data_IF_889321441822
#
_entry.id   IF_889321441822
#
_cell.length_a   1.000
_cell.length_b   1.000
_cell.length_c   1.000
_cell.angle_alpha   90.00
_cell.angle_beta   90.00
_cell.angle_gamma   90.00
#
_symmetry.space_group_name_H-M   'P 1'
#
loop_
_entity.id
_entity.type
_entity.pdbx_description
1 polymer ?
#
# COMPACT_ATOMS: atom_id res chain seq x y z
N UNK A 1 -18.60 -29.16 -6.50
CA UNK A 1 -19.43 -29.37 -5.80
C UNK A 1 -19.28 -30.14 -4.59
N UNK A 2 -18.22 -31.06 -5.01
CA UNK A 2 -17.83 -32.17 -4.16
C UNK A 2 -17.15 -31.77 -2.89
N UNK A 3 -16.25 -31.15 -2.84
CA UNK A 3 -14.92 -30.60 -1.92
C UNK A 3 -15.36 -29.77 -0.51
N UNK A 4 -16.01 -29.02 -1.31
CA UNK A 4 -16.63 -27.43 -0.70
C UNK A 4 -17.70 -28.01 0.79
N UNK A 5 -18.53 -29.22 0.02
CA UNK A 5 -19.81 -29.46 1.11
C UNK A 5 -19.27 -30.43 2.46
N UNK A 6 -17.70 -30.98 2.11
CA UNK A 6 -17.43 -31.96 3.45
C UNK A 6 -16.58 -31.18 4.35
N UNK A 7 -16.70 -29.77 4.03
CA UNK A 7 -16.28 -29.07 5.15
C UNK A 7 -16.89 -28.14 6.04
N UNK A 8 -17.96 -28.12 6.09
CA UNK A 8 -19.66 -27.75 6.93
C UNK A 8 -20.04 -26.69 6.38
N UNK A 9 -19.83 -26.07 5.21
CA UNK A 9 -20.44 -24.64 4.60
C UNK A 9 -21.75 -25.09 4.22
N UNK A 10 -23.06 -24.19 4.72
CA UNK A 10 -24.11 -24.55 4.13
C UNK A 10 -24.99 -23.38 2.99
N UNK A 11 -24.12 -22.24 3.25
CA UNK A 11 -24.81 -21.48 1.69
C UNK A 11 -23.29 -21.19 0.90
N UNK A 12 -23.81 -20.85 -0.22
CA UNK A 12 -22.29 -20.68 -1.72
C UNK A 12 -22.48 -19.61 -2.12
N UNK A 13 -21.44 -19.24 -2.40
CA UNK A 13 -21.35 -17.90 -3.42
C UNK A 13 -20.05 -18.38 -3.97
N UNK A 14 -20.16 -17.81 -5.54
CA UNK A 14 -18.94 -17.82 -6.41
C UNK A 14 -18.20 -16.48 -6.83
N UNK A 15 -17.33 -16.49 -7.13
CA UNK A 15 -16.41 -14.87 -7.87
C UNK A 15 -15.93 -15.94 -8.88
N UNK A 16 -16.27 -14.92 -9.89
CA UNK A 16 -15.61 -15.22 -11.38
C UNK A 16 -14.93 -13.95 -11.49
N UNK A 17 -13.56 -14.39 -12.37
CA UNK A 17 -12.45 -13.36 -12.76
C UNK A 17 -11.59 -13.93 -13.58
N UNK A 18 -12.17 -12.98 -15.42
CA UNK A 18 -11.09 -13.63 -16.28
C UNK A 18 -10.87 -15.08 -16.78
N UNK A 19 -12.21 -15.66 -16.42
CA UNK A 19 -12.15 -17.56 -16.77
C UNK A 19 -12.25 -18.12 -15.37
N UNK A 20 -11.30 -17.50 -14.38
CA UNK A 20 -10.91 -18.15 -13.22
C UNK A 20 -12.08 -18.11 -12.52
N UNK A 21 -13.13 -19.25 -11.66
CA UNK A 21 -14.07 -19.76 -10.61
C UNK A 21 -13.62 -19.95 -9.62
N UNK A 22 -14.01 -19.18 -8.49
CA UNK A 22 -13.52 -19.65 -6.74
C UNK A 22 -14.97 -19.55 -6.14
N UNK A 23 -15.12 -20.71 -5.64
CA UNK A 23 -16.54 -20.61 -4.92
C UNK A 23 -16.12 -20.68 -3.02
N UNK A 24 -16.93 -20.12 -2.32
CA UNK A 24 -16.71 -19.79 -1.65
C UNK A 24 -17.95 -20.78 -0.46
N UNK A 25 -18.02 -20.69 0.26
CA UNK A 25 -19.16 -21.17 1.83
C UNK A 25 -18.69 -20.36 2.80
N UNK A 26 -20.06 -19.91 3.45
CA UNK A 26 -20.54 -19.94 4.73
C UNK A 26 -21.59 -20.88 5.53
N UNK A 27 -21.33 -20.70 7.12
CA UNK A 27 -22.19 -21.38 7.92
C UNK A 27 -23.39 -20.58 7.87
N UNK A 28 -23.78 -19.27 8.16
CA UNK A 28 -24.91 -18.72 7.99
C UNK A 28 -25.01 -17.67 6.38
N UNK A 29 -26.18 -17.45 6.68
CA UNK A 29 -26.66 -16.94 5.57
C UNK A 29 -26.42 -15.36 5.39
N UNK A 30 -26.66 -14.92 6.60
CA UNK A 30 -26.67 -13.62 7.31
C UNK A 30 -24.98 -12.68 6.77
N UNK A 31 -24.16 -13.88 7.40
CA UNK A 31 -22.81 -13.57 6.99
C UNK A 31 -22.49 -13.60 5.46
N UNK A 32 -22.50 -14.91 4.75
CA UNK A 32 -22.76 -15.06 3.33
C UNK A 32 -23.40 -13.48 2.63
N UNK A 33 -24.11 -12.62 2.75
CA UNK A 33 -24.71 -11.56 2.68
C UNK A 33 -23.90 -10.59 3.02
N UNK A 34 -23.67 -10.68 3.68
CA UNK A 34 -22.34 -9.67 4.72
C UNK A 34 -20.39 -9.54 3.64
N UNK A 35 -20.46 -10.68 3.11
CA UNK A 35 -19.36 -10.78 2.25
C UNK A 35 -19.69 -11.20 1.07
N UNK A 36 -20.87 -11.19 0.78
CA UNK A 36 -21.00 -10.69 -0.98
C UNK A 36 -21.50 -8.75 -0.77
N UNK A 37 -21.92 -8.40 -0.40
CA UNK A 37 -22.28 -6.72 0.03
C UNK A 37 -20.53 -6.35 -0.04
N UNK A 38 -19.83 -7.01 0.82
CA UNK A 38 -18.15 -6.32 0.89
C UNK A 38 -17.43 -6.84 -0.10
N UNK A 39 -17.36 -8.14 -1.22
CA UNK A 39 -16.91 -8.16 -2.18
C UNK A 39 -17.68 -7.31 -3.49
N UNK A 40 -18.82 -7.02 -3.45
CA UNK A 40 -19.55 -6.01 -4.25
C UNK A 40 -18.72 -4.96 -4.30
N UNK A 41 -18.65 -4.59 -3.29
CA UNK A 41 -17.98 -2.97 -2.55
C UNK A 41 -16.65 -2.64 -3.23
N UNK A 42 -15.57 -3.92 -3.30
CA UNK A 42 -14.27 -4.15 -3.44
C UNK A 42 -14.40 -4.24 -4.59
N UNK A 43 -14.82 -5.12 -5.60
CA UNK A 43 -15.02 -5.41 -7.00
C UNK A 43 -15.64 -4.52 -7.72
N UNK A 44 -16.37 -3.35 -7.89
CA UNK A 44 -17.08 -2.39 -8.11
C UNK A 44 -17.73 -3.26 -9.47
N UNK A 45 -18.34 -4.04 -9.08
CA UNK A 45 -18.64 -4.75 -10.60
C UNK A 45 -20.21 -4.50 -10.62
N UNK A 46 -20.61 -4.29 -12.04
CA UNK A 46 -21.67 -3.16 -12.27
C UNK A 46 -23.14 -3.97 -12.03
N UNK A 47 -23.34 -5.38 -12.02
CA UNK A 47 -24.25 -5.70 -11.12
C UNK A 47 -24.70 -6.48 -9.91
N UNK A 48 -25.57 -5.58 -9.27
CA UNK A 48 -25.59 -5.67 -7.96
C UNK A 48 -26.42 -6.88 -7.56
N UNK A 49 -25.76 -7.96 -6.82
CA UNK A 49 -26.26 -8.95 -6.66
C UNK A 49 -27.29 -9.15 -5.52
N UNK A 50 -28.19 -9.98 -6.49
CA UNK A 50 -29.83 -9.83 -5.19
C UNK A 50 -30.04 -11.51 -4.74
N UNK A 51 -30.19 -10.87 -3.35
CA UNK A 51 -30.35 -12.38 -2.54
C UNK A 51 -31.70 -13.12 -3.31
N UNK A 52 -31.54 -14.40 -3.01
CA UNK A 52 -32.65 -15.34 -3.58
C UNK A 52 -33.99 -15.28 -2.87
N UNK A 53 -34.76 -14.79 -3.10
CA UNK A 53 -35.97 -15.25 -2.62
C UNK A 53 -36.46 -15.70 -1.73
N UNK A 54 -36.82 -16.23 -0.82
CA UNK A 54 -37.07 -17.28 -0.23
C UNK A 54 -38.75 -17.28 -0.73
N UNK A 55 -38.74 -18.65 -1.29
CA UNK A 55 -40.18 -19.66 -1.62
C UNK A 55 -40.98 -19.59 -0.29
N UNK A 56 -41.98 -19.16 0.51
CA UNK A 56 -42.57 -19.01 1.68
C UNK A 56 -43.30 -20.31 1.35
N UNK A 57 -43.50 -21.67 1.61
CA UNK A 57 -44.32 -22.96 2.12
C UNK A 57 -45.04 -22.20 2.81
N UNK A 58 -46.36 -21.78 3.22
CA UNK A 58 -46.91 -20.89 4.16
C UNK A 58 -47.45 -21.97 5.58
N UNK A 59 -47.05 -21.34 6.42
CA UNK A 59 -48.42 -21.24 7.47
C UNK A 59 -48.33 -20.13 8.30
N UNK A 60 -49.89 -19.79 8.70
CA UNK A 60 -50.23 -18.29 9.48
C UNK A 60 -49.55 -18.45 11.10
N UNK A 61 -50.03 -16.91 11.63
CA UNK A 61 -50.25 -16.42 12.61
C UNK A 61 -49.42 -14.92 12.74
N UNK A 62 -51.27 -14.21 13.24
CA UNK A 62 -50.78 -12.97 13.37
C UNK A 62 -50.15 -12.60 14.78
N UNK A 63 -49.51 -11.38 15.30
CA UNK A 63 -49.63 -10.41 15.83
C UNK A 63 -48.50 -9.31 15.94
N UNK A 64 -49.17 -8.04 16.43
CA UNK A 64 -48.26 -6.54 16.71
C UNK A 64 -47.50 -6.67 17.83
N UNK A 65 -46.23 -5.95 17.70
CA UNK A 65 -45.97 -4.88 18.07
C UNK A 65 -44.68 -4.12 18.13
N UNK A 66 -44.74 -3.10 18.43
CA UNK A 66 -43.52 -2.02 18.36
C UNK A 66 -43.16 -2.27 19.84
N UNK A 67 -41.96 -1.95 20.17
CA UNK A 67 -41.35 -1.36 21.31
C UNK A 67 -39.81 -0.72 20.83
N UNK A 68 -39.79 0.34 20.91
CA UNK A 68 -38.54 1.04 21.27
C UNK A 68 -37.97 0.67 22.73
N UNK A 69 -36.43 0.65 22.79
CA UNK A 69 -36.19 1.22 24.38
C UNK A 69 -34.58 0.33 24.34
N UNK A 70 -33.62 1.61 24.36
CA UNK A 70 -32.10 1.05 25.46
C UNK A 70 -32.24 1.47 26.60
N UNK A 71 -31.08 1.47 26.93
CA UNK A 71 -29.99 0.25 27.63
C UNK A 71 -29.54 -0.27 29.05
N UNK A 72 -29.53 -1.45 29.09
CA UNK A 72 -28.28 -1.79 30.29
C UNK A 72 -27.58 -2.64 30.75
N UNK A 73 -26.70 -3.56 30.91
CA UNK A 73 -25.70 -4.11 31.62
C UNK A 73 -25.65 -5.34 31.55
N UNK A 74 -24.56 -5.72 31.46
CA UNK A 74 -23.55 -6.64 32.14
C UNK A 74 -24.02 -8.29 31.93
N UNK A 75 -23.25 -9.22 31.40
CA UNK A 75 -21.72 -9.16 31.80
C UNK A 75 -20.64 -10.39 31.26
N UNK A 76 -19.72 -10.84 30.77
CA UNK A 76 -18.79 -11.42 30.69
C UNK A 76 -17.23 -11.31 30.15
N UNK A 77 -16.61 -10.73 31.33
CA UNK A 77 -15.32 -10.44 30.80
C UNK A 77 -14.81 -11.85 30.93
N UNK A 78 -13.90 -12.13 30.24
CA UNK A 78 -12.52 -12.86 30.19
C UNK A 78 -11.24 -11.92 30.39
N UNK A 79 -11.18 -11.55 31.66
CA UNK A 79 -9.66 -11.25 32.30
C UNK A 79 -9.04 -12.63 32.67
N UNK A 80 -8.06 -12.59 31.68
CA UNK A 80 -6.86 -13.73 32.21
C UNK A 80 -5.81 -13.31 33.53
N UNK A 81 -6.23 -13.44 34.81
CA UNK A 81 -5.47 -13.01 35.52
C UNK A 81 -4.33 -14.25 35.64
N UNK A 82 -3.27 -13.61 35.41
CA UNK A 82 -1.95 -14.09 35.14
C UNK A 82 -1.63 -13.58 36.94
N UNK A 83 -1.38 -14.88 38.32
CA UNK A 83 -1.24 -15.02 39.29
C UNK A 83 0.60 -14.83 39.63
N UNK A 84 0.86 -13.44 39.39
CA UNK A 84 2.36 -13.49 39.57
C UNK A 84 2.33 -13.86 41.18
N UNK A 85 2.81 -15.18 41.60
CA UNK A 85 3.36 -15.16 42.78
C UNK A 85 4.33 -14.38 42.97
N UNK A 86 5.23 -13.51 44.16
CA UNK A 86 6.79 -12.45 44.04
C UNK A 86 7.92 -13.44 44.09
N UNK A 87 8.42 -12.93 42.78
CA UNK A 87 10.21 -12.98 42.92
C UNK A 87 10.39 -11.66 42.70
N UNK A 88 10.71 -10.75 43.70
CA UNK A 88 11.88 -9.73 43.53
C UNK A 88 12.88 -10.17 44.00
N UNK A 89 13.50 -10.95 42.53
CA UNK A 89 15.31 -11.06 41.96
C UNK A 89 15.25 -11.85 41.29
N UNK A 90 15.98 -10.75 40.13
CA UNK A 90 15.91 -11.06 38.49
C UNK A 90 16.52 -10.26 37.82
N UNK A 91 15.78 -8.96 37.64
CA UNK A 91 15.97 -7.56 36.55
C UNK A 91 17.36 -8.00 36.39
N UNK A 92 18.51 -7.34 37.67
CA UNK A 92 19.94 -7.64 36.74
C UNK A 92 20.31 -9.22 36.10
N UNK A 93 19.63 -10.37 36.49
CA UNK A 93 20.20 -11.37 35.92
C UNK A 93 20.12 -11.86 34.23
N UNK A 94 18.65 -11.37 33.71
CA UNK A 94 18.77 -11.37 32.35
C UNK A 94 19.50 -10.28 31.44
N UNK A 95 19.79 -8.94 32.22
CA UNK A 95 20.69 -7.92 31.46
C UNK A 95 22.15 -8.71 31.21
N UNK A 96 22.24 -9.45 32.41
CA UNK A 96 23.94 -9.51 31.96
C UNK A 96 24.03 -10.98 30.66
N UNK A 97 23.19 -11.83 30.77
CA UNK A 97 23.06 -12.82 29.94
C UNK A 97 23.21 -12.28 28.37
N UNK A 98 22.47 -11.12 28.33
CA UNK A 98 21.97 -10.29 26.55
C UNK A 98 23.33 -9.74 26.46
N UNK A 99 23.92 -8.98 28.14
CA UNK A 99 25.21 -8.47 27.53
C UNK A 99 26.01 -9.31 26.76
N UNK A 100 26.50 -10.32 27.74
CA UNK A 100 27.35 -11.08 27.52
C UNK A 100 27.46 -12.37 26.48
N UNK A 101 26.23 -12.14 26.14
CA UNK A 101 26.00 -13.05 24.57
C UNK A 101 26.32 -11.59 23.61
N UNK A 102 25.96 -10.50 23.61
CA UNK A 102 26.23 -9.37 22.62
C UNK A 102 28.13 -9.56 22.73
N UNK A 103 28.73 -9.38 23.73
CA UNK A 103 29.84 -9.24 23.96
C UNK A 103 30.66 -10.48 22.75
N UNK A 104 29.90 -11.88 23.25
CA UNK A 104 30.31 -12.92 22.61
C UNK A 104 30.31 -12.67 20.98
N UNK A 105 29.49 -11.79 20.68
CA UNK A 105 29.39 -11.40 19.15
C UNK A 105 29.73 -9.94 18.54
N UNK A 106 30.89 -9.68 19.01
CA UNK A 106 31.56 -9.03 18.41
C UNK A 106 30.62 -7.14 19.23
N UNK A 107 29.74 -7.34 19.78
CA UNK A 107 29.37 -5.84 20.07
C UNK A 107 30.31 -4.88 21.08
N UNK A 108 31.21 -5.09 21.72
CA UNK A 108 31.74 -4.74 22.39
C UNK A 108 32.53 -4.09 21.83
N UNK A 109 33.07 -3.50 20.55
CA UNK A 109 34.21 -2.69 19.61
C UNK A 109 33.02 -1.84 19.26
N UNK A 110 31.61 -1.88 18.65
CA UNK A 110 30.90 -1.09 18.07
C UNK A 110 30.21 0.19 19.44
N UNK A 111 30.15 -0.74 20.34
CA UNK A 111 29.94 0.00 22.18
C UNK A 111 31.06 1.25 22.43
N UNK A 112 32.18 0.90 22.36
CA UNK A 112 33.56 1.19 22.68
C UNK A 112 34.17 2.53 21.67
N UNK A 113 32.96 2.61 20.61
CA UNK A 113 33.71 3.50 19.53
C UNK A 113 33.10 5.11 19.81
N UNK A 114 34.29 5.95 20.06
CA UNK A 114 33.52 7.55 20.44
C UNK A 114 32.58 7.69 19.13
N UNK A 115 31.18 8.27 19.62
CA UNK A 115 30.38 8.76 18.70
C UNK A 115 30.87 10.05 17.13
N UNK A 116 31.81 10.99 17.64
CA UNK A 116 31.94 11.88 16.89
C UNK A 116 33.20 11.36 15.67
N UNK A 117 34.02 9.82 15.75
CA UNK A 117 34.47 9.71 15.20
C UNK A 117 33.99 9.14 13.94
N UNK A 118 32.44 8.89 13.86
CA UNK A 118 31.72 7.97 12.95
C UNK A 118 30.92 9.14 11.79
N UNK A 119 30.27 8.64 11.21
CA UNK A 119 29.64 8.97 10.07
C UNK A 119 28.06 8.62 10.62
N UNK A 120 27.77 9.61 11.32
CA UNK A 120 25.99 8.87 11.67
C UNK A 120 25.20 9.19 10.49
N UNK A 121 25.45 10.45 9.62
CA UNK A 121 24.44 10.00 8.39
C UNK A 121 24.70 8.59 7.57
N UNK A 122 25.56 8.16 7.19
CA UNK A 122 25.26 6.51 6.53
C UNK A 122 25.15 5.53 7.60
N UNK A 123 25.35 5.72 9.07
CA UNK A 123 24.69 4.70 9.80
C UNK A 123 23.40 4.81 9.86
N UNK A 124 22.69 5.70 10.27
CA UNK A 124 21.37 6.53 10.18
C UNK A 124 20.43 6.03 8.85
N UNK A 125 21.61 6.22 7.61
CA UNK A 125 20.76 5.11 6.23
C UNK A 125 20.77 3.82 6.40
N UNK A 126 21.66 3.34 7.07
CA UNK A 126 21.67 1.50 6.72
C UNK A 126 20.52 1.60 7.38
N UNK A 127 20.10 1.86 9.00
CA UNK A 127 19.40 1.76 10.31
C UNK A 127 17.74 1.69 9.27
N UNK A 128 17.97 2.71 8.69
CA UNK A 128 16.77 3.15 8.39
C UNK A 128 15.58 2.51 7.29
N UNK A 129 17.08 2.18 6.34
CA UNK A 129 16.79 1.09 5.42
C UNK A 129 16.44 -0.38 5.99
N UNK A 130 17.25 -0.77 7.16
CA UNK A 130 17.08 -1.94 7.91
C UNK A 130 15.73 -1.62 8.41
N UNK A 131 14.84 -0.95 9.11
CA UNK A 131 13.76 -0.77 9.59
C UNK A 131 13.10 -0.78 8.49
N UNK A 132 12.73 -0.40 7.76
CA UNK A 132 12.16 -0.69 6.62
C UNK A 132 12.17 -1.88 5.84
N UNK A 133 12.88 -2.44 5.57
CA UNK A 133 13.14 -4.22 4.84
C UNK A 133 12.49 -4.98 5.90
N UNK A 134 12.64 -4.52 7.38
CA UNK A 134 11.93 -5.49 8.15
C UNK A 134 10.42 -5.04 8.17
N UNK A 135 9.96 -3.65 8.22
CA UNK A 135 8.52 -3.32 8.60
C UNK A 135 7.69 -3.71 7.31
N UNK A 136 8.18 -3.72 5.81
CA UNK A 136 7.93 -4.18 4.17
C UNK A 136 7.76 -5.31 4.67
N UNK A 137 7.93 -6.33 5.38
CA UNK A 137 7.44 -8.05 5.53
C UNK A 137 5.78 -8.09 5.72
N UNK A 138 5.33 -6.90 6.24
CA UNK A 138 3.74 -6.27 6.56
C UNK A 138 3.67 -5.51 5.28
N UNK A 139 3.47 -6.13 4.31
CA UNK A 139 3.28 -5.81 3.30
C UNK A 139 1.50 -4.88 3.30
N UNK A 140 0.92 -5.16 3.86
CA UNK A 140 -0.61 -4.88 4.21
C UNK A 140 -0.73 -3.74 4.44
N UNK A 141 0.11 -3.60 6.13
CA UNK A 141 -0.28 -2.38 6.97
C UNK A 141 1.09 -1.42 6.64
N UNK A 142 1.85 -1.63 6.49
CA UNK A 142 3.47 -0.88 6.10
C UNK A 142 3.16 0.25 4.88
N UNK A 143 2.69 -0.35 3.36
CA UNK A 143 2.70 0.88 2.71
C UNK A 143 3.82 1.53 2.37
N UNK A 144 5.14 0.92 3.08
CA UNK A 144 6.47 2.27 2.95
C UNK A 144 6.24 2.81 4.48
N UNK A 145 5.29 3.10 5.14
CA UNK A 145 5.33 3.57 6.57
C UNK A 145 5.38 2.62 7.87
N UNK A 146 6.61 3.26 8.47
CA UNK A 146 7.15 2.86 9.86
C UNK A 146 6.24 2.80 10.38
N UNK A 147 6.07 2.20 11.84
CA UNK A 147 5.89 2.02 12.53
C UNK A 147 6.07 2.95 13.78
N UNK A 148 4.94 3.63 14.69
CA UNK A 148 5.25 4.69 15.89
C UNK A 148 5.98 3.99 16.63
N UNK A 149 6.64 2.96 16.83
CA UNK A 149 7.72 2.60 17.51
C UNK A 149 8.88 2.81 16.94
N UNK A 150 9.25 2.52 15.07
CA UNK A 150 10.08 2.66 14.89
C UNK A 150 10.19 4.23 14.74
N UNK A 151 9.39 5.06 14.30
CA UNK A 151 9.60 6.42 14.02
C UNK A 151 10.58 6.95 15.33
N UNK A 152 9.88 6.95 16.69
CA UNK A 152 10.49 7.40 17.79
C UNK A 152 11.96 6.91 18.05
N UNK A 153 12.06 5.71 17.63
CA UNK A 153 13.71 5.09 17.75
C UNK A 153 14.72 6.02 16.90
N UNK A 154 13.72 6.01 15.62
CA UNK A 154 15.18 6.82 14.61
C UNK A 154 15.02 8.47 14.76
N UNK A 155 13.98 9.28 15.36
CA UNK A 155 13.59 10.11 15.35
C UNK A 155 14.81 10.66 16.63
N UNK A 156 14.77 9.93 17.50
CA UNK A 156 15.81 10.02 18.53
C UNK A 156 17.11 9.67 18.42
N UNK A 157 17.40 8.97 17.50
CA UNK A 157 18.74 8.76 16.92
C UNK A 157 19.44 9.97 16.37
N UNK A 158 18.40 10.37 15.37
CA UNK A 158 18.69 12.03 14.92
C UNK A 158 18.90 13.46 15.69
N UNK A 159 17.73 13.22 16.67
CA UNK A 159 18.46 14.18 17.70
C UNK A 159 19.59 13.91 18.30
N UNK A 160 20.17 12.98 18.83
CA UNK A 160 21.07 12.71 19.12
C UNK A 160 22.46 13.05 18.71
N UNK A 161 22.68 12.29 17.48
CA UNK A 161 23.71 12.32 16.79
C UNK A 161 23.44 13.83 15.63
N UNK A 162 22.61 14.28 15.56
CA UNK A 162 22.35 15.22 14.75
C UNK A 162 22.64 15.02 13.00
N UNK A 163 21.58 14.34 12.87
CA UNK A 163 21.19 13.79 11.31
C UNK A 163 20.22 14.41 10.63
N UNK A 164 20.36 15.19 9.59
CA UNK A 164 19.81 16.01 8.95
C UNK A 164 18.49 15.89 8.25
N UNK A 165 17.53 16.42 8.31
CA UNK A 165 16.24 15.81 7.83
C UNK A 165 15.75 15.98 6.47
N UNK A 166 16.54 16.70 6.11
CA UNK A 166 17.04 16.39 4.39
C UNK A 166 17.41 15.16 4.11
N UNK A 167 18.65 14.89 4.12
CA UNK A 167 19.21 13.63 4.52
C UNK A 167 18.18 12.30 4.47
N UNK A 168 17.55 12.64 5.64
CA UNK A 168 16.64 11.24 6.35
C UNK A 168 16.07 11.11 5.42
N UNK A 169 15.10 12.09 4.31
CA UNK A 169 13.95 11.84 3.89
C UNK A 169 14.37 11.50 1.84
N UNK A 170 15.59 12.07 1.61
CA UNK A 170 16.48 11.65 0.80
C UNK A 170 16.17 10.00 0.71
N UNK A 171 17.07 9.57 1.39
CA UNK A 171 17.37 7.95 1.67
C UNK A 171 15.95 7.22 1.69
N UNK A 172 15.20 7.70 2.56
CA UNK A 172 14.32 7.27 2.36
C UNK A 172 13.12 7.13 1.39
N UNK A 173 13.01 8.45 0.05
CA UNK A 173 12.66 8.17 -0.99
C UNK A 173 13.53 7.29 -1.53
N UNK A 174 14.48 7.30 -1.92
CA UNK A 174 15.28 6.18 -2.74
C UNK A 174 15.35 4.90 -1.88
N UNK A 175 14.54 4.61 -1.01
CA UNK A 175 14.83 3.46 -0.53
C UNK A 175 13.16 2.97 -1.18
N UNK A 176 12.50 3.53 -0.80
CA UNK A 176 10.49 3.45 -1.26
C UNK A 176 10.75 3.45 -2.85
N UNK A 177 11.73 4.06 -3.50
CA UNK A 177 11.71 4.06 -5.10
C UNK A 177 11.99 3.02 -5.46
N UNK A 178 13.16 2.08 -4.96
CA UNK A 178 13.51 1.13 -5.47
C UNK A 178 12.57 -0.18 -5.26
N UNK A 179 12.10 0.04 -4.24
CA UNK A 179 10.99 -0.54 -4.05
C UNK A 179 9.50 -0.46 -4.66
N UNK A 180 9.21 0.78 -4.98
CA UNK A 180 8.25 1.06 -5.89
C UNK A 180 8.59 0.49 -7.60
N UNK A 181 9.83 0.64 -8.44
CA UNK A 181 10.07 -0.20 -8.98
C UNK A 181 10.05 -1.23 -9.23
N UNK A 182 10.43 -2.13 -8.12
CA UNK A 182 10.31 -3.50 -8.06
C UNK A 182 8.74 -4.14 -8.23
N UNK A 183 7.69 -3.01 -8.30
CA UNK A 183 6.12 -3.06 -8.30
C UNK A 183 5.98 -3.46 -6.98
N UNK A 184 6.38 -3.26 -5.63
CA UNK A 184 5.87 -2.96 -4.30
C UNK A 184 5.21 -1.89 -4.25
N UNK A 185 3.93 -2.11 -3.61
CA UNK A 185 2.96 -1.10 -3.62
C UNK A 185 3.01 -0.18 -2.45
N UNK A 186 3.50 0.81 -2.48
CA UNK A 186 3.81 2.05 -1.98
C UNK A 186 3.05 2.97 -1.42
N UNK A 187 2.46 3.29 -0.69
CA UNK A 187 1.20 4.45 -0.24
C UNK A 187 2.12 5.93 -1.05
N UNK A 188 1.33 6.21 -1.78
CA UNK A 188 1.49 8.06 -2.36
C UNK A 188 1.39 8.84 -1.52
N UNK A 189 1.17 8.90 -0.50
CA UNK A 189 1.36 9.82 0.59
C UNK A 189 2.05 10.16 1.21
N UNK A 190 3.38 9.01 1.09
CA UNK A 190 4.18 8.87 2.42
C UNK A 190 5.97 9.67 1.09
N UNK A 191 5.37 9.38 -0.32
CA UNK A 191 6.41 9.83 -1.14
C UNK A 191 5.95 11.13 -1.07
N UNK A 192 5.01 12.01 -1.64
CA UNK A 192 4.53 13.21 -1.54
C UNK A 192 4.96 13.87 -0.52
N UNK A 193 4.75 13.58 0.84
CA UNK A 193 5.45 14.37 2.11
C UNK A 193 7.04 14.38 1.80
N UNK A 194 7.19 13.08 1.65
CA UNK A 194 8.65 13.20 1.34
C UNK A 194 9.43 13.95 0.83
N UNK A 195 8.97 14.06 -0.67
CA UNK A 195 9.50 14.58 -1.79
C UNK A 195 9.05 16.45 -1.71
N UNK A 196 7.90 16.66 -0.92
CA UNK A 196 7.78 18.12 -0.89
C UNK A 196 8.87 18.39 0.32
N UNK A 197 8.78 18.02 0.94
CA UNK A 197 10.23 18.00 2.38
C UNK A 197 11.63 18.34 1.68
N UNK A 198 12.17 17.40 0.93
CA UNK A 198 13.30 17.56 0.48
C UNK A 198 13.38 18.84 -0.68
N UNK A 199 12.32 18.90 -1.20
CA UNK A 199 12.01 19.94 -2.69
C UNK A 199 11.92 21.38 -1.94
N UNK A 200 11.04 21.40 -0.92
CA UNK A 200 11.12 23.00 -0.09
C UNK A 200 13.08 23.22 0.42
N UNK A 201 13.52 22.23 0.76
CA UNK A 201 14.69 22.48 1.63
C UNK A 201 15.42 22.80 0.50
N UNK A 202 15.29 22.05 -0.79
CA UNK A 202 16.95 21.89 -1.95
C UNK A 202 16.40 24.03 -2.62
N UNK A 203 14.93 23.75 -2.85
CA UNK A 203 14.62 25.25 -3.97
C UNK A 203 15.13 26.23 -3.13
N UNK A 204 14.38 26.11 -1.82
CA UNK A 204 13.48 26.93 -0.66
C UNK A 204 12.54 27.22 -0.87
N UNK A 205 11.90 27.72 -0.07
CA UNK A 205 10.22 28.57 -0.13
C UNK A 205 10.56 30.08 -0.29
N UNK A 206 9.99 30.49 -1.41
CA UNK A 206 9.72 31.68 -2.43
C UNK A 206 10.00 33.18 -1.19
N UNK A 207 10.16 33.10 -0.33
CA UNK A 207 9.43 34.45 0.56
C UNK A 207 10.59 34.84 1.43
N UNK A 208 11.76 33.85 1.93
CA UNK A 208 12.74 34.39 2.51
C UNK A 208 13.99 33.75 2.46
N UNK A 209 15.23 34.90 2.40
CA UNK A 209 16.60 34.33 3.14
C UNK A 209 17.42 33.79 2.39
N UNK A 210 18.09 34.60 1.52
CA UNK A 210 19.26 34.49 0.46
C UNK A 210 20.61 33.38 1.32
N UNK A 211 20.63 32.39 2.40
CA UNK A 211 21.07 31.61 3.16
C UNK A 211 20.45 29.98 2.39
N UNK A 212 20.75 29.50 1.50
CA UNK A 212 20.73 27.58 1.25
C UNK A 212 21.91 27.13 1.86
N UNK A 213 21.33 26.23 3.12
CA UNK A 213 21.81 25.45 4.26
C UNK A 213 21.97 24.27 3.34
N UNK A 214 21.34 24.15 2.45
CA UNK A 214 21.89 22.30 1.59
C UNK A 214 22.73 21.70 0.98
N UNK A 215 23.09 20.69 1.87
CA UNK A 215 24.78 20.43 1.22
C UNK A 215 24.33 20.02 -0.85
N UNK A 216 25.44 20.10 -1.07
CA UNK A 216 26.18 19.35 -2.45
C UNK A 216 25.53 18.28 -3.00
N UNK A 217 26.32 16.83 -2.03
CA UNK A 217 25.70 15.67 -1.95
C UNK A 217 24.25 15.57 -1.82
N UNK A 218 23.33 16.18 -0.70
CA UNK A 218 21.76 15.95 -0.44
C UNK A 218 21.39 16.34 -1.86
N UNK A 219 21.56 17.82 -2.68
CA UNK A 219 21.08 18.77 -3.76
C UNK A 219 21.51 17.54 -4.95
N UNK A 220 22.40 16.53 -5.20
CA UNK A 220 22.92 15.57 -6.07
C UNK A 220 21.93 14.54 -5.91
N UNK A 221 21.50 14.33 -4.85
CA UNK A 221 21.15 13.11 -4.71
C UNK A 221 19.57 13.01 -4.69
N UNK A 222 18.87 14.67 -4.59
CA UNK A 222 17.68 14.57 -4.76
C UNK A 222 17.53 14.78 -6.43
N UNK A 223 18.45 15.21 -7.02
CA UNK A 223 17.87 15.53 -8.59
C UNK A 223 18.47 14.13 -8.91
N UNK A 224 18.95 13.42 -8.43
CA UNK A 224 18.75 11.66 -9.04
C UNK A 224 17.19 10.85 -8.58
N UNK A 225 16.91 11.54 -7.60
CA UNK A 225 15.61 11.02 -6.89
C UNK A 225 14.36 11.46 -7.74
N UNK A 226 14.58 12.42 -7.90
CA UNK A 226 13.58 13.39 -8.83
C UNK A 226 13.51 12.90 -10.23
N UNK A 227 14.55 13.02 -10.54
CA UNK A 227 14.43 11.84 -12.28
C UNK A 227 14.00 10.45 -12.38
N UNK A 228 14.54 10.20 -11.38
CA UNK A 228 13.86 8.28 -10.88
C UNK A 228 12.18 8.60 -10.78
N UNK A 229 11.81 9.26 -9.52
CA UNK A 229 10.51 9.57 -9.15
C UNK A 229 9.42 10.26 -10.50
N UNK A 230 10.37 10.84 -11.28
CA UNK A 230 9.33 11.63 -12.67
C UNK A 230 9.20 10.36 -13.75
N UNK A 231 10.22 9.32 -13.68
CA UNK A 231 10.37 8.31 -14.75
C UNK A 231 9.00 7.13 -14.33
N UNK A 232 9.14 7.51 -13.09
CA UNK A 232 8.12 6.31 -12.36
C UNK A 232 6.58 6.70 -12.55
N UNK A 233 6.49 8.10 -12.64
CA UNK A 233 4.95 8.92 -12.11
C UNK A 233 4.62 8.82 -14.24
N UNK A 234 5.46 8.99 -14.59
CA UNK A 234 5.38 8.53 -16.34
C UNK A 234 5.00 7.20 -16.73
N UNK A 235 5.65 6.48 -16.08
CA UNK A 235 5.15 5.06 -16.42
C UNK A 235 3.33 4.65 -15.56
N UNK A 236 3.60 5.08 -14.34
CA UNK A 236 2.33 4.91 -13.68
C UNK A 236 0.56 5.70 -14.41
N UNK A 237 0.99 7.03 -14.76
CA UNK A 237 0.04 7.68 -15.80
C UNK A 237 0.37 6.51 -17.63
N UNK A 238 0.75 6.15 -17.79
CA UNK A 238 1.25 5.87 -19.24
C UNK A 238 -0.11 4.40 -18.80
N UNK A 239 0.30 3.67 -18.14
CA UNK A 239 -0.46 2.32 -17.53
C UNK A 239 -1.52 2.24 -16.47
N UNK A 240 -2.27 3.82 -16.57
CA UNK A 240 -3.19 4.25 -16.08
C UNK A 240 -4.27 3.50 -15.75
N UNK A 241 -4.67 2.30 -16.48
CA UNK A 241 -5.52 1.59 -16.07
C UNK A 241 -5.12 -0.17 -15.08
N UNK A 242 -4.07 0.46 -15.19
CA UNK A 242 -3.33 -0.75 -14.56
C UNK A 242 -3.31 -0.09 -13.05
N UNK A 243 -2.53 0.99 -12.88
CA UNK A 243 -2.11 1.45 -11.67
C UNK A 243 -3.27 1.85 -11.57
N UNK A 244 -4.34 2.59 -11.76
CA UNK A 244 -5.78 3.27 -11.54
C UNK A 244 -7.26 2.37 -11.93
N UNK A 245 -7.01 1.49 -11.79
CA UNK A 245 -8.40 0.98 -12.17
C UNK A 245 -9.68 1.55 -11.49
N UNK A 246 -10.27 1.65 -12.67
CA UNK A 246 -11.58 2.35 -12.05
C UNK A 246 -11.45 3.46 -11.58
N UNK A 247 -10.24 4.76 -11.25
CA UNK A 247 -9.95 5.36 -10.63
C UNK A 247 -10.13 5.42 -8.65
N UNK A 248 -9.49 3.84 -8.77
CA UNK A 248 -9.17 3.29 -7.28
C UNK A 248 -7.91 3.16 -7.08
N UNK A 249 -7.76 3.45 -5.95
CA UNK A 249 -7.98 4.17 -4.71
C UNK A 249 -8.68 5.59 -4.86
N UNK A 250 -9.54 6.25 -4.64
CA UNK A 250 -10.11 7.16 -5.39
C UNK A 250 -9.08 8.45 -4.70
N UNK A 251 -8.64 9.17 -5.72
CA UNK A 251 -8.06 10.34 -5.78
C UNK A 251 -6.88 9.58 -5.63
N UNK A 252 -6.51 8.82 -6.15
CA UNK A 252 -5.32 8.53 -6.24
C UNK A 252 -4.05 8.97 -7.02
N UNK A 253 -4.97 8.85 -8.54
CA UNK A 253 -4.60 9.94 -9.74
C UNK A 253 -4.80 10.93 -9.21
N UNK A 254 -5.53 12.12 -8.81
CA UNK A 254 -4.91 13.06 -8.65
C UNK A 254 -3.72 13.52 -7.46
N UNK A 255 -3.37 12.74 -6.89
CA UNK A 255 -2.70 12.82 -5.90
C UNK A 255 -1.17 12.71 -6.87
N UNK A 256 -1.33 11.37 -8.04
CA UNK A 256 -0.20 11.51 -8.99
C UNK A 256 0.25 12.43 -9.89
N UNK A 257 -0.79 12.95 -10.18
CA UNK A 257 -0.32 14.09 -10.97
C UNK A 257 -0.18 15.59 -10.19
N UNK A 258 -0.87 15.71 -8.84
CA UNK A 258 -0.20 16.93 -8.24
C UNK A 258 1.21 16.55 -7.82
N UNK A 259 1.96 15.30 -7.57
CA UNK A 259 2.83 14.84 -7.57
C UNK A 259 3.89 15.60 -9.17
N UNK A 260 3.67 14.95 -9.96
CA UNK A 260 3.96 15.35 -11.26
C UNK A 260 3.93 16.89 -11.44
N UNK A 261 3.31 17.40 -10.90
CA UNK A 261 3.43 18.78 -11.04
C UNK A 261 4.33 19.51 -10.28
N UNK A 262 4.68 18.97 -8.89
CA UNK A 262 5.47 19.36 -8.22
C UNK A 262 7.56 18.72 -8.79
N UNK A 263 7.08 17.80 -9.36
CA UNK A 263 8.49 17.07 -9.75
C UNK A 263 8.88 17.82 -10.99
N UNK A 264 8.19 18.38 -11.88
CA UNK A 264 8.45 19.78 -13.15
C UNK A 264 8.57 20.81 -12.74
N UNK A 265 9.06 21.24 -11.23
CA UNK A 265 9.27 22.38 -10.79
C UNK A 265 10.54 22.54 -11.65
N UNK A 266 10.85 24.55 -11.88
CA UNK A 266 11.87 24.37 -12.54
C UNK A 266 12.93 24.61 -11.21
N UNK A 267 13.91 24.58 -12.00
CA UNK A 267 15.40 24.64 -10.83
C UNK A 267 15.29 25.53 -9.35
N UNK A 268 14.76 26.76 -10.36
CA UNK A 268 14.61 28.43 -9.57
C UNK A 268 13.47 28.39 -9.23
N UNK A 269 12.83 27.09 -8.38
CA UNK A 269 11.87 26.76 -7.42
C UNK A 269 10.73 27.26 -7.85
N UNK A 270 10.87 27.87 -9.31
CA UNK A 270 9.38 28.52 -9.89
C UNK A 270 8.94 26.74 -10.37
N UNK A 271 7.00 27.06 -9.68
CA UNK A 271 6.30 26.35 -10.74
C UNK A 271 6.52 25.60 -12.25
N UNK A 272 6.02 24.72 -12.40
CA UNK A 272 5.76 23.96 -14.17
C UNK A 272 4.86 25.30 -14.07
N UNK A 273 4.34 25.36 -15.76
CA UNK A 273 3.57 26.06 -16.42
C UNK A 273 2.70 25.10 -16.72
N UNK A 274 0.99 25.55 -16.53
CA UNK A 274 0.21 24.18 -16.85
C UNK A 274 -0.01 23.95 -17.96
N UNK A 275 1.13 23.95 -19.45
CA UNK A 275 1.34 23.78 -20.79
C UNK A 275 2.32 22.82 -20.40
N UNK A 276 3.36 23.07 -19.60
CA UNK A 276 4.28 22.16 -19.56
C UNK A 276 4.10 20.67 -18.92
N UNK A 277 2.89 20.90 -17.91
CA UNK A 277 2.46 19.41 -17.11
C UNK A 277 1.56 19.26 -18.35
N UNK A 278 0.46 19.65 -19.13
CA UNK A 278 -0.04 19.24 -20.00
C UNK A 278 0.53 18.24 -21.03
N UNK A 279 1.46 18.98 -21.55
CA UNK A 279 2.64 18.22 -22.85
C UNK A 279 2.77 17.03 -22.15
N UNK A 280 3.43 16.85 -21.09
CA UNK A 280 3.98 15.53 -20.32
C UNK A 280 2.79 14.69 -20.40
N UNK A 281 1.46 14.83 -19.67
CA UNK A 281 0.47 14.39 -19.79
C UNK A 281 -0.20 13.52 -21.24
N UNK A 282 -0.18 14.48 -22.12
CA UNK A 282 -0.54 14.05 -24.07
C UNK A 282 -0.04 13.09 -23.87
N UNK A 283 1.68 13.23 -24.10
CA UNK A 283 2.34 12.28 -24.54
C UNK A 283 2.69 11.08 -23.65
N UNK A 284 2.35 11.09 -22.45
CA UNK A 284 2.23 9.79 -21.17
C UNK A 284 0.73 9.13 -22.42
N UNK A 285 -0.69 9.92 -22.68
CA UNK A 285 -1.76 9.09 -23.09
C UNK A 285 -1.69 8.57 -24.54
N UNK A 286 -0.41 9.53 -25.43
CA UNK A 286 -0.34 8.79 -26.93
C UNK A 286 0.48 7.57 -26.57
N UNK A 287 1.08 7.39 -26.02
CA UNK A 287 1.72 6.36 -25.54
C UNK A 287 1.35 4.77 -24.80
N UNK A 288 0.03 5.25 -24.17
CA UNK A 288 -0.59 4.79 -23.22
C UNK A 288 -1.95 4.01 -24.37
N UNK A 289 -2.38 4.97 -25.24
CA UNK A 289 -2.96 4.55 -26.37
C UNK A 289 -2.09 3.47 -27.60
N UNK A 290 -0.87 4.19 -27.77
CA UNK A 290 0.20 2.46 -28.53
C UNK A 290 0.17 1.31 -27.55
N UNK A 291 0.62 1.29 -26.74
CA UNK A 291 0.11 0.25 -25.43
C UNK A 291 -0.83 -0.56 -25.65
N UNK A 292 -1.65 0.06 -25.29
CA UNK A 292 -3.32 -0.33 -25.34
C UNK A 292 -3.61 -1.01 -26.66
N UNK A 293 -3.42 -0.48 -27.79
CA UNK A 293 -3.61 -0.64 -29.19
C UNK A 293 -2.57 -2.03 -29.07
N UNK A 294 -1.50 -2.01 -28.78
CA UNK A 294 -0.62 -3.37 -29.13
C UNK A 294 -1.06 -4.59 -28.26
N UNK A 295 -1.58 -4.44 -26.89
CA UNK A 295 -2.09 -5.53 -26.02
C UNK A 295 -3.22 -6.02 -26.97
N UNK A 296 -4.29 -4.93 -27.14
CA UNK A 296 -5.50 -5.87 -27.51
C UNK A 296 -4.90 -6.30 -29.12
N UNK A 297 -4.20 -5.73 -30.02
CA UNK A 297 -4.34 -6.32 -31.26
C UNK A 297 -3.32 -7.79 -30.95
N UNK A 298 -2.49 -8.17 -29.83
CA UNK A 298 -2.17 -9.24 -29.63
C UNK A 298 -3.01 -10.19 -29.10
N UNK A 299 -4.24 -9.83 -28.57
CA UNK A 299 -5.24 -10.52 -27.86
C UNK A 299 -5.84 -11.12 -29.57
N UNK A 300 -6.18 -9.94 -30.25
CA UNK A 300 -7.08 -10.50 -31.21
C UNK A 300 -6.74 -11.81 -31.89
N UNK A 301 -5.25 -11.36 -32.48
CA UNK A 301 -4.64 -12.30 -33.06
C UNK A 301 -4.48 -13.70 -32.62
N UNK A 302 -4.76 -13.90 -30.84
CA UNK A 302 -4.43 -15.34 -30.50
C UNK A 302 -5.80 -15.75 -30.77
N UNK A 303 -6.73 -15.31 -30.53
CA UNK A 303 -8.27 -15.21 -30.40
C UNK A 303 -8.68 -15.73 -32.01
N UNK A 304 -8.22 -15.33 -33.01
CA UNK A 304 -8.45 -15.35 -34.43
C UNK A 304 -7.53 -16.67 -35.03
N UNK A 305 -6.25 -17.32 -34.11
CA UNK A 305 -6.15 -18.28 -34.03
C UNK A 305 -7.19 -19.70 -33.74
N UNK A 306 -7.19 -19.54 -32.68
CA UNK A 306 -8.34 -20.80 -32.07
C UNK A 306 -9.25 -21.02 -32.60
N UNK A 307 -10.07 -20.36 -33.41
CA UNK A 307 -11.33 -20.09 -34.18
C UNK A 307 -10.89 -21.38 -35.59
N UNK A 308 -9.81 -21.31 -36.00
CA UNK A 308 -9.35 -22.51 -37.08
C UNK A 308 -9.85 -24.03 -36.75
N UNK A 309 -9.93 -24.41 -35.51
CA UNK A 309 -9.72 -25.89 -35.34
C UNK A 309 -11.16 -26.63 -35.02
N UNK A 310 -12.46 -26.47 -35.10
CA UNK A 310 -13.44 -27.25 -34.39
C UNK A 310 -14.76 -27.12 -34.86
N UNK A 311 -15.33 -27.82 -36.12
CA UNK A 311 -16.66 -27.73 -36.36
C UNK A 311 -17.41 -28.67 -35.10
N UNK A 312 -18.58 -28.24 -34.58
CA UNK A 312 -19.37 -28.91 -33.99
C UNK A 312 -19.20 -29.13 -32.67
N UNK A 313 -20.52 -28.26 -31.38
CA UNK A 313 -21.99 -28.37 -31.40
C UNK A 313 -21.99 -27.45 -30.64
N UNK A 314 -23.34 -26.94 -31.09
CA UNK A 314 -24.81 -26.35 -30.81
C UNK A 314 -25.68 -26.70 -29.28
N UNK A 315 -24.69 -26.47 -28.23
CA UNK A 315 -25.62 -26.43 -27.05
C UNK A 315 -25.88 -24.89 -26.05
N UNK A 316 -27.47 -24.48 -26.43
CA UNK A 316 -27.98 -23.43 -26.02
C UNK A 316 -27.28 -23.22 -24.46
N UNK A 317 -26.63 -22.07 -24.02
CA UNK A 317 -26.92 -21.70 -22.63
C UNK A 317 -26.56 -20.15 -22.78
N UNK A 318 -27.68 -19.42 -22.81
CA UNK A 318 -27.52 -17.84 -22.25
C UNK A 318 -26.32 -17.57 -21.44
N UNK A 319 -25.49 -17.58 -21.56
CA UNK A 319 -24.44 -16.58 -20.32
C UNK A 319 -24.02 -14.53 -21.11
N UNK A 320 -24.19 -14.29 -20.44
CA UNK A 320 -24.60 -12.68 -20.55
C UNK A 320 -22.73 -12.24 -20.78
N UNK A 321 -22.40 -11.84 -21.86
CA UNK A 321 -20.87 -10.84 -21.80
C UNK A 321 -21.36 -9.42 -21.53
N UNK A 322 -20.44 -8.96 -20.64
CA UNK A 322 -20.56 -8.09 -20.20
C UNK A 322 -18.83 -7.25 -20.56
N UNK A 323 -18.92 -5.81 -21.34
CA UNK A 323 -17.93 -5.33 -21.68
C UNK A 323 -17.73 -4.39 -20.50
#
# INVERSE_FOLDING_TARGET
>A
MSDLAATGGKYFFNLVKEGDSVMFATDDENERQLWIQAIYRATGQTHKPVPPSKIISGSNNSNLQNVSLTPDNKSSSATSILTSRGNTSSIGSRTQGDVDRARKHGLDEFVSIEPWKVNHAELFALLQSKSLDYRMKDSYVSLGWFSPSQMFILDEYCARYGVRGCHRHLCYLSDLLDRAEQGIIIDPAIVHYSYAFCCCHVFGNTQDTNIRTVLVDERQMFMGIRQRLYALLEKQITEFRYYFPFGRPEGALKLTLGLLERVLMKDTGAPASAEEVREVIRRCLEQAALVNYARISEYAAIESGRDKGGEYSQTSSKLIEIQ
#
